data_IF_783735915081
#
_entry.id   IF_783735915081
#
_cell.length_a   1.000
_cell.length_b   1.000
_cell.length_c   1.000
_cell.angle_alpha   90.00
_cell.angle_beta   90.00
_cell.angle_gamma   90.00
#
_symmetry.space_group_name_H-M   'P 1'
#
loop_
_entity.id
_entity.type
_entity.pdbx_description
1 polymer ?
#
# COMPACT_ATOMS: atom_id res chain seq x y z
N UNK A 1 13.40 9.60 0.51
CA UNK A 1 12.55 8.29 -0.65
C UNK A 1 11.34 8.53 -0.41
N UNK A 2 10.29 8.53 -1.65
CA UNK A 2 8.75 9.24 -1.39
C UNK A 2 8.32 7.08 -2.02
N UNK A 3 7.46 6.75 -1.47
CA UNK A 3 6.24 5.66 -1.79
C UNK A 3 5.54 5.87 -1.61
N UNK A 4 4.28 5.01 -3.00
CA UNK A 4 2.84 5.19 -2.66
C UNK A 4 3.16 3.56 -1.91
N UNK A 5 2.03 3.30 -0.75
CA UNK A 5 1.79 2.80 0.45
C UNK A 5 0.54 2.25 0.35
N UNK A 6 -0.21 1.00 0.48
CA UNK A 6 -1.27 0.82 0.64
C UNK A 6 -1.61 -0.89 1.41
N UNK A 7 -1.98 -0.52 2.48
CA UNK A 7 -1.84 -1.47 3.31
C UNK A 7 -3.13 -2.52 3.00
N UNK A 8 -2.82 -4.17 2.84
CA UNK A 8 -3.02 -5.34 2.32
C UNK A 8 -3.83 -6.19 3.47
N UNK A 9 -5.04 -6.20 4.23
CA UNK A 9 -6.00 -6.84 4.69
C UNK A 9 -6.30 -8.27 4.10
N UNK A 10 -6.45 -9.15 4.94
CA UNK A 10 -7.34 -10.53 4.25
C UNK A 10 -9.00 -10.25 4.17
N UNK A 11 -9.29 -10.77 3.35
CA UNK A 11 -11.09 -10.59 3.42
C UNK A 11 -11.54 -11.27 4.64
N UNK A 12 -11.14 -12.58 5.19
CA UNK A 12 -11.12 -13.45 6.12
C UNK A 12 -9.93 -14.16 7.06
N UNK A 13 -10.06 -14.34 7.82
CA UNK A 13 -8.69 -15.08 9.01
C UNK A 13 -8.83 -16.17 8.43
N UNK A 14 -8.96 -16.65 7.03
CA UNK A 14 -8.58 -17.80 6.48
C UNK A 14 -7.17 -18.00 6.06
N UNK A 15 -6.42 -18.95 6.07
CA UNK A 15 -4.81 -18.88 5.85
C UNK A 15 -4.90 -18.58 4.07
N UNK A 16 -5.65 -19.02 3.12
CA UNK A 16 -5.86 -18.34 1.72
C UNK A 16 -5.89 -16.95 1.67
N UNK A 17 -6.52 -16.15 2.46
CA UNK A 17 -6.63 -14.64 2.03
C UNK A 17 -5.71 -14.02 2.94
N UNK A 18 -5.20 -14.38 4.02
CA UNK A 18 -3.89 -14.00 4.81
C UNK A 18 -2.37 -14.19 3.76
N UNK A 19 -2.41 -15.24 2.74
CA UNK A 19 -1.68 -15.34 1.81
C UNK A 19 -1.85 -14.27 0.97
N UNK A 20 -3.04 -14.32 0.26
CA UNK A 20 -3.72 -13.16 -0.50
C UNK A 20 -3.14 -11.79 -0.23
N UNK A 21 -3.48 -11.23 1.04
CA UNK A 21 -2.77 -9.94 1.21
C UNK A 21 -1.46 -9.96 1.56
N UNK A 22 -0.66 -10.80 2.10
CA UNK A 22 0.99 -11.05 2.19
C UNK A 22 1.57 -10.74 0.62
N UNK A 23 0.61 -11.16 0.08
CA UNK A 23 0.84 -11.34 -1.96
C UNK A 23 1.12 -10.23 -2.47
N UNK A 24 -0.03 -9.64 -1.97
CA UNK A 24 0.39 -7.91 -2.67
C UNK A 24 0.64 -7.16 -1.59
N UNK A 25 0.83 -7.26 -0.25
CA UNK A 25 2.03 -6.69 0.60
C UNK A 25 3.44 -6.61 0.03
N UNK A 26 3.33 -7.83 -0.33
CA UNK A 26 5.22 -8.19 -0.59
C UNK A 26 5.23 -7.80 -1.99
N UNK A 27 4.46 -7.60 -2.78
CA UNK A 27 4.69 -6.89 -4.45
C UNK A 27 4.32 -5.24 -4.18
N UNK A 28 3.57 -4.83 -3.44
CA UNK A 28 2.85 -3.64 -3.68
C UNK A 28 3.97 -2.60 -2.77
N UNK A 29 4.45 -2.58 -1.73
CA UNK A 29 5.22 -2.31 -0.51
C UNK A 29 6.28 -2.47 -0.16
N UNK A 30 6.72 -4.12 0.13
CA UNK A 30 7.51 -4.93 0.45
C UNK A 30 8.95 -5.11 -0.65
N UNK A 31 8.26 -4.94 -1.64
CA UNK A 31 9.37 -4.95 -3.27
C UNK A 31 10.25 -3.59 -3.19
N UNK A 32 9.62 -2.66 -2.32
CA UNK A 32 10.43 -1.10 -2.30
C UNK A 32 10.97 -0.96 -1.17
N UNK A 33 10.38 -0.95 -0.15
CA UNK A 33 10.75 -0.79 1.22
C UNK A 33 12.37 -1.91 1.58
N UNK A 34 11.96 -3.07 1.66
CA UNK A 34 13.39 -4.40 1.81
C UNK A 34 14.41 -3.53 1.35
N UNK A 35 14.58 -3.52 -0.05
CA UNK A 35 15.86 -2.97 -1.03
C UNK A 35 16.33 -1.82 0.00
N UNK A 36 15.33 -0.75 0.70
CA UNK A 36 15.86 0.61 1.01
C UNK A 36 16.04 0.49 2.12
N UNK A 37 15.47 0.00 3.11
CA UNK A 37 16.04 -0.80 4.52
C UNK A 37 17.03 -1.60 4.63
N UNK A 38 16.53 -2.76 4.13
CA UNK A 38 17.24 -3.84 4.51
C UNK A 38 18.36 -3.93 3.78
N UNK A 39 18.51 -3.60 2.17
CA UNK A 39 19.23 -3.83 1.33
C UNK A 39 19.13 -5.56 0.59
N UNK A 40 18.09 -5.91 0.83
CA UNK A 40 17.22 -7.16 -0.19
C UNK A 40 16.01 -6.94 -0.46
N UNK A 41 15.86 -7.76 -1.70
CA UNK A 41 14.16 -7.74 -2.22
C UNK A 41 13.69 -9.05 -1.56
N UNK A 42 12.14 -9.17 -0.75
CA UNK A 42 11.27 -9.98 -0.30
C UNK A 42 11.20 -11.41 -1.30
N UNK A 43 11.62 -12.00 -0.08
CA UNK A 43 11.97 -13.76 -0.77
C UNK A 43 11.13 -14.14 -1.02
N UNK A 44 9.69 -13.90 -0.18
CA UNK A 44 8.54 -14.78 -0.46
C UNK A 44 7.75 -13.77 -1.99
N UNK A 45 8.05 -12.79 -1.89
CA UNK A 45 7.46 -12.00 -3.21
C UNK A 45 8.49 -12.36 -4.58
N UNK A 46 9.74 -12.41 -4.56
CA UNK A 46 10.40 -13.25 -5.53
C UNK A 46 9.73 -14.34 -5.71
N UNK A 47 9.42 -15.54 -5.08
CA UNK A 47 8.90 -16.89 -5.01
C UNK A 47 7.72 -16.49 -5.81
N UNK A 48 6.72 -15.70 -5.78
CA UNK A 48 5.70 -15.68 -5.74
C UNK A 48 5.44 -15.15 -7.63
N UNK A 49 6.64 -14.06 -7.77
CA UNK A 49 7.38 -13.40 -9.13
C UNK A 49 7.86 -14.90 -9.84
N UNK A 50 8.45 -15.49 -9.75
CA UNK A 50 8.86 -16.84 -10.08
C UNK A 50 7.81 -17.35 -10.15
N UNK A 51 7.04 -17.98 -9.80
CA UNK A 51 5.59 -18.86 -9.85
C UNK A 51 4.49 -18.31 -10.94
N UNK A 52 4.87 -17.03 -10.71
CA UNK A 52 4.03 -16.27 -12.09
C UNK A 52 4.79 -16.31 -13.15
N UNK A 53 5.90 -16.98 -13.78
CA UNK A 53 6.56 -16.75 -14.89
C UNK A 53 7.08 -15.68 -14.96
N UNK A 54 6.92 -14.26 -13.63
CA UNK A 54 7.83 -13.09 -13.83
C UNK A 54 9.38 -12.56 -14.17
N UNK A 55 9.89 -14.26 -13.15
CA UNK A 55 10.77 -14.18 -13.19
C UNK A 55 11.39 -15.53 -13.27
N UNK A 56 12.73 -16.01 -13.57
CA UNK A 56 13.59 -17.10 -14.48
C UNK A 56 14.06 -18.02 -13.30
N UNK A 57 13.73 -17.22 -11.63
CA UNK A 57 14.96 -17.45 -11.04
C UNK A 57 14.93 -16.62 -9.94
N UNK A 58 15.57 -17.28 -8.50
CA UNK A 58 15.79 -16.40 -7.06
C UNK A 58 17.00 -15.11 -7.68
N UNK A 59 17.89 -15.47 -8.25
CA UNK A 59 19.01 -14.67 -8.41
C UNK A 59 19.27 -13.42 -9.45
N UNK A 60 18.05 -12.78 -9.44
CA UNK A 60 17.49 -11.90 -9.71
C UNK A 60 18.50 -10.99 -10.98
N UNK A 61 18.89 -11.63 -11.99
CA UNK A 61 20.57 -11.47 -12.69
C UNK A 61 20.53 -9.73 -13.65
N UNK A 62 19.36 -9.23 -13.07
CA UNK A 62 19.29 -7.59 -13.22
C UNK A 62 20.15 -6.54 -12.24
N UNK A 63 20.30 -7.78 -11.09
CA UNK A 63 21.03 -6.71 -9.96
C UNK A 63 22.04 -7.56 -10.00
N UNK A 64 22.98 -6.07 -10.09
CA UNK A 64 24.38 -6.60 -10.09
C UNK A 64 25.29 -6.06 -8.69
N UNK A 65 25.97 -6.55 -8.81
CA UNK A 65 27.20 -6.21 -7.03
C UNK A 65 26.91 -4.91 -7.13
N UNK A 66 26.75 -4.32 -6.03
CA UNK A 66 27.20 -2.84 -4.82
C UNK A 66 25.46 -2.20 -5.48
N UNK A 67 24.61 -3.19 -6.27
CA UNK A 67 23.20 -2.44 -6.50
C UNK A 67 22.30 -2.17 -5.38
N UNK A 68 22.08 -3.03 -4.51
CA UNK A 68 21.77 -2.83 -3.12
C UNK A 68 22.47 -2.27 -2.19
N UNK A 69 23.70 -1.99 -2.01
CA UNK A 69 24.13 -1.57 -1.42
C UNK A 69 24.12 0.36 -1.72
N UNK A 70 23.85 0.62 -3.05
CA UNK A 70 23.73 2.02 -3.22
C UNK A 70 22.08 2.43 -3.33
N UNK A 71 21.07 1.47 -3.09
CA UNK A 71 20.34 1.41 -3.15
C UNK A 71 19.98 1.59 -1.46
N UNK A 72 20.36 0.81 -0.48
CA UNK A 72 19.77 1.17 1.01
C UNK A 72 20.72 1.85 1.83
N UNK A 73 21.19 3.26 0.88
CA UNK A 73 22.00 4.80 1.60
C UNK A 73 20.82 5.04 2.92
N UNK A 74 21.36 5.33 4.30
CA UNK A 74 20.59 5.91 5.39
C UNK A 74 19.70 7.24 4.60
N UNK A 75 18.37 6.85 4.75
CA UNK A 75 17.42 8.18 4.58
C UNK A 75 16.98 9.22 5.33
N UNK A 76 17.12 10.23 5.35
CA UNK A 76 16.99 11.45 6.36
C UNK A 76 15.53 11.44 7.01
N UNK A 77 14.47 10.77 5.97
CA UNK A 77 13.39 10.79 5.87
C UNK A 77 12.84 9.48 4.75
N UNK A 78 11.50 8.90 5.11
CA UNK A 78 10.60 8.33 4.50
C UNK A 78 9.36 8.91 4.10
N UNK A 79 9.03 8.96 3.00
CA UNK A 79 7.65 9.84 2.58
C UNK A 79 6.59 8.50 2.12
N UNK A 80 5.53 8.83 2.43
CA UNK A 80 4.69 7.86 2.10
C UNK A 80 2.94 8.38 1.48
N UNK A 81 2.39 8.36 0.47
CA UNK A 81 1.73 8.08 -0.03
C UNK A 81 0.50 7.33 0.37
N UNK A 82 -0.63 8.09 1.09
CA UNK A 82 -1.73 7.25 1.68
C UNK A 82 -3.47 7.68 1.08
N UNK A 83 -3.73 6.69 0.59
CA UNK A 83 -4.81 6.98 -0.38
C UNK A 83 -5.82 5.61 0.97
N UNK A 84 -6.13 5.02 0.99
CA UNK A 84 -7.11 3.32 0.79
C UNK A 84 -6.12 2.36 1.12
N UNK A 85 -6.72 1.67 2.01
CA UNK A 85 -6.62 -0.10 1.96
C UNK A 85 -6.91 -1.19 0.96
N UNK A 86 -6.20 -1.96 0.77
CA UNK A 86 -7.21 -3.06 -0.47
C UNK A 86 -7.51 -4.19 0.51
N UNK A 87 -8.20 -4.81 -0.01
CA UNK A 87 -9.08 -6.24 1.13
C UNK A 87 -8.66 -6.86 -0.26
N UNK A 88 -8.12 -8.53 0.06
CA UNK A 88 -7.54 -9.25 -0.27
C UNK A 88 -8.13 -11.12 -0.26
N UNK A 89 -9.17 -11.58 -1.32
CA UNK A 89 -8.66 -13.25 -1.02
C UNK A 89 -8.49 -13.56 -1.99
N UNK A 90 -8.62 -15.03 -1.55
CA UNK A 90 -8.14 -16.00 -2.46
C UNK A 90 -9.51 -16.46 -3.12
N UNK A 91 -9.45 -16.17 -4.27
CA UNK A 91 -10.92 -16.88 -5.36
C UNK A 91 -11.15 -18.30 -5.47
N UNK A 92 -12.22 -18.16 -5.88
CA UNK A 92 -12.56 -19.75 -6.09
C UNK A 92 -11.91 -21.19 -7.12
N UNK A 93 -10.83 -20.15 -8.10
CA UNK A 93 -10.17 -20.80 -9.22
C UNK A 93 -8.66 -20.75 -8.80
N UNK A 94 -8.43 -20.34 -7.37
CA UNK A 94 -7.45 -20.53 -6.83
C UNK A 94 -6.64 -18.70 -7.16
N UNK A 95 -6.55 -18.04 -8.00
CA UNK A 95 -6.32 -16.83 -7.88
C UNK A 95 -6.70 -15.34 -6.64
N UNK A 96 -5.88 -14.62 -6.63
CA UNK A 96 -6.04 -13.67 -5.64
C UNK A 96 -6.30 -12.57 -6.28
N UNK A 97 -7.46 -12.38 -5.40
CA UNK A 97 -8.04 -10.73 -6.08
C UNK A 97 -8.90 -10.16 -4.85
N UNK A 98 -8.89 -8.39 -5.38
CA UNK A 98 -9.01 -7.60 -4.55
C UNK A 98 -10.77 -7.46 -4.28
N UNK A 99 -11.33 -7.48 -2.92
CA UNK A 99 -12.45 -7.71 -2.88
C UNK A 99 -12.77 -6.04 -2.60
N UNK A 100 -14.13 -5.92 -3.73
CA UNK A 100 -14.54 -4.40 -3.63
C UNK A 100 -14.62 -3.59 -2.59
N UNK A 101 -14.93 -2.67 -2.08
CA UNK A 101 -15.72 -2.29 -0.90
C UNK A 101 -17.00 -2.10 -0.71
N UNK A 102 -17.92 -2.74 -0.19
CA UNK A 102 -19.27 -3.09 0.46
C UNK A 102 -19.61 -2.11 1.49
N UNK A 103 -21.00 -1.81 1.12
CA UNK A 103 -21.80 -1.46 2.21
C UNK A 103 -21.89 -1.83 3.26
N UNK A 104 -21.31 -1.29 4.57
CA UNK A 104 -21.67 0.07 4.74
C UNK A 104 -20.53 1.32 4.50
N UNK A 105 -19.58 0.84 4.25
CA UNK A 105 -17.70 0.90 3.96
C UNK A 105 -18.07 2.49 2.96
N UNK A 106 -17.58 3.41 3.26
CA UNK A 106 -17.41 4.86 2.62
C UNK A 106 -16.73 4.97 1.60
N UNK A 107 -16.84 5.32 0.25
CA UNK A 107 -16.27 5.13 -0.58
C UNK A 107 -15.88 6.68 -1.35
N UNK A 108 -14.71 6.98 -1.96
CA UNK A 108 -14.01 7.98 -2.79
C UNK A 108 -15.24 7.91 -4.07
N UNK A 109 -15.17 8.53 -5.20
CA UNK A 109 -16.01 8.78 -6.08
C UNK A 109 -14.86 8.20 -7.22
N UNK A 110 -13.57 7.56 -7.02
CA UNK A 110 -12.84 6.62 -7.57
C UNK A 110 -12.86 5.20 -7.26
N UNK A 111 -14.04 4.95 -6.34
CA UNK A 111 -14.37 3.51 -5.87
C UNK A 111 -13.23 3.42 -4.89
N UNK A 112 -12.50 4.03 -3.87
CA UNK A 112 -11.53 3.50 -3.09
C UNK A 112 -12.45 3.82 -1.49
N UNK A 113 -11.86 2.88 -0.89
CA UNK A 113 -12.47 2.61 0.51
C UNK A 113 -12.16 3.81 1.79
N UNK A 114 -12.71 4.78 2.05
CA UNK A 114 -12.45 5.71 3.03
C UNK A 114 -11.89 4.64 4.41
N UNK A 115 -11.38 4.63 5.40
CA UNK A 115 -10.46 3.69 6.10
C UNK A 115 -9.14 4.67 6.85
N UNK A 116 -9.97 5.64 7.63
CA UNK A 116 -8.72 6.19 8.59
C UNK A 116 -7.68 6.05 9.39
N UNK A 117 -8.23 4.38 10.21
CA UNK A 117 -7.57 3.43 10.94
C UNK A 117 -6.73 2.68 10.17
N UNK A 118 -6.49 2.54 9.20
CA UNK A 118 -5.02 1.68 8.10
C UNK A 118 -4.46 3.32 7.82
N UNK A 119 -4.19 4.26 8.07
CA UNK A 119 -3.27 5.39 8.14
C UNK A 119 -2.58 4.50 9.22
N UNK A 120 -2.79 5.15 10.72
CA UNK A 120 -2.42 4.67 11.77
C UNK A 120 -1.66 3.23 11.99
N UNK A 121 -2.37 2.47 11.69
CA UNK A 121 -2.22 1.24 11.57
C UNK A 121 -1.08 1.08 10.25
N UNK A 122 -0.57 1.65 9.18
CA UNK A 122 0.41 1.68 8.39
C UNK A 122 1.41 2.38 8.86
N UNK A 123 1.47 3.59 9.73
CA UNK A 123 2.43 3.89 10.15
C UNK A 123 3.10 3.40 11.41
N UNK A 124 2.47 3.30 12.27
CA UNK A 124 2.95 1.98 13.14
C UNK A 124 3.94 0.60 13.11
N UNK A 125 3.29 0.18 11.77
CA UNK A 125 4.06 -0.98 11.36
C UNK A 125 5.67 -0.77 10.62
N UNK A 126 5.01 0.65 9.75
CA UNK A 126 6.68 1.22 9.05
C UNK A 126 7.41 1.57 9.88
N UNK A 127 6.83 2.25 11.54
CA UNK A 127 7.73 2.33 12.88
C UNK A 127 8.60 0.99 13.27
N UNK A 128 7.67 0.24 13.43
CA UNK A 128 8.39 -1.26 13.55
C UNK A 128 9.02 -1.63 12.95
N UNK A 129 8.58 -2.57 11.58
CA UNK A 129 9.17 -2.84 10.70
C UNK A 129 10.79 -2.76 10.35
N UNK A 130 10.51 -0.76 10.07
CA UNK A 130 11.83 -0.45 9.35
C UNK A 130 12.54 0.56 9.93
N UNK A 131 11.66 1.14 11.31
CA UNK A 131 12.18 2.65 12.47
C UNK A 131 12.75 3.44 11.15
N UNK A 132 12.42 4.45 10.24
CA UNK A 132 12.81 5.41 9.75
C UNK A 132 13.18 6.48 10.91
N UNK A 133 14.24 7.09 10.43
CA UNK A 133 13.87 8.18 11.24
C UNK A 133 13.68 9.33 11.21
N UNK A 134 12.99 9.45 10.26
CA UNK A 134 11.27 10.33 10.11
C UNK A 134 10.98 9.85 9.48
N UNK A 135 9.38 10.04 9.36
CA UNK A 135 8.07 9.58 8.69
C UNK A 135 7.49 10.97 8.36
N UNK A 136 7.02 10.98 6.74
CA UNK A 136 6.68 12.00 6.23
C UNK A 136 5.14 11.66 5.75
N UNK A 137 3.87 11.98 5.57
CA UNK A 137 2.92 11.70 4.78
C UNK A 137 2.62 12.83 4.02
N UNK A 138 3.44 12.41 2.75
CA UNK A 138 4.08 13.69 1.45
C UNK A 138 2.42 13.63 0.80
N UNK A 139 1.43 12.78 0.57
CA UNK A 139 0.37 12.86 0.10
C UNK A 139 -0.58 12.05 0.93
N UNK A 140 -1.96 12.49 0.93
CA UNK A 140 -2.66 11.91 0.94
C UNK A 140 -4.20 12.85 1.00
N UNK A 141 -5.21 12.18 0.10
CA UNK A 141 -6.72 13.21 -0.26
C UNK A 141 -8.05 12.04 -0.67
N UNK A 142 -9.04 13.00 -0.93
CA UNK A 142 -9.72 12.19 -1.89
C UNK A 142 -10.30 12.72 -3.15
N UNK A 143 -10.93 12.01 -4.17
CA UNK A 143 -11.60 12.78 -5.26
C UNK A 143 -12.92 12.61 -4.69
N UNK A 144 -13.70 13.57 -4.81
CA UNK A 144 -15.20 13.79 -5.22
C UNK A 144 -15.59 14.41 -6.02
N UNK A 145 -16.37 14.44 -7.22
CA UNK A 145 -17.13 15.08 -7.99
C UNK A 145 -18.25 16.10 -7.56
N UNK A 146 -17.71 17.50 -6.21
CA UNK A 146 -18.61 18.11 -5.51
C UNK A 146 -18.41 19.42 -7.01
N UNK A 147 -19.81 19.93 -7.96
CA UNK A 147 -20.09 20.65 -8.64
C UNK A 147 -20.00 22.31 -8.07
N UNK A 148 -19.66 22.90 -8.48
CA UNK A 148 -20.07 24.35 -7.79
C UNK A 148 -21.35 24.69 -7.09
N UNK A 149 -22.28 25.17 -6.63
CA UNK A 149 -23.61 25.41 -6.41
C UNK A 149 -23.83 27.19 -7.07
N UNK A 150 -25.02 27.35 -6.93
CA UNK A 150 -25.68 28.71 -7.90
C UNK A 150 -24.81 29.61 -7.06
N UNK A 151 -24.32 29.98 -5.47
CA UNK A 151 -23.57 31.25 -5.12
C UNK A 151 -21.66 30.98 -5.90
N UNK A 152 -21.24 29.98 -6.86
CA UNK A 152 -19.96 29.63 -7.61
C UNK A 152 -19.03 28.92 -6.71
N UNK A 153 -19.27 28.24 -4.87
CA UNK A 153 -18.59 27.60 -4.18
C UNK A 153 -18.81 26.17 -4.27
N UNK A 154 -18.07 25.48 -3.79
CA UNK A 154 -18.21 24.31 -3.84
C UNK A 154 -18.24 23.68 -2.15
N UNK A 155 -19.02 22.93 -2.22
CA UNK A 155 -19.37 22.29 -0.81
C UNK A 155 -18.92 21.14 -1.17
N UNK A 156 -17.53 21.11 -0.29
CA UNK A 156 -17.05 19.81 -0.44
C UNK A 156 -17.05 18.75 0.81
N UNK A 157 -17.75 18.61 1.90
CA UNK A 157 -18.21 18.63 2.95
C UNK A 157 -17.47 16.84 3.02
N UNK A 158 -17.79 16.17 1.93
CA UNK A 158 -17.30 14.45 1.84
C UNK A 158 -15.45 14.43 2.18
N UNK A 159 -14.99 15.48 1.19
CA UNK A 159 -13.74 15.74 1.29
C UNK A 159 -13.09 16.15 2.82
N UNK A 160 -13.91 17.29 2.81
CA UNK A 160 -13.44 17.87 4.53
C UNK A 160 -13.40 16.75 5.71
N UNK A 161 -14.16 16.16 5.22
CA UNK A 161 -14.49 14.20 6.39
C UNK A 161 -13.48 13.91 6.35
N UNK A 162 -13.47 13.25 4.77
CA UNK A 162 -11.83 12.45 4.55
C UNK A 162 -10.88 13.10 5.70
N UNK A 163 -10.33 14.27 5.37
CA UNK A 163 -9.04 14.47 5.56
C UNK A 163 -9.56 14.89 7.68
N UNK A 164 -10.32 15.13 7.62
CA UNK A 164 -10.57 14.82 9.45
C UNK A 164 -10.63 13.63 9.64
N UNK A 165 -10.62 12.40 9.19
CA UNK A 165 -10.76 11.44 9.42
C UNK A 165 -9.13 10.96 9.65
N UNK A 166 -8.13 11.37 8.80
CA UNK A 166 -6.37 11.12 8.74
C UNK A 166 -5.44 11.78 9.30
N UNK A 167 -6.32 13.22 9.79
CA UNK A 167 -5.29 13.75 10.56
C UNK A 167 -5.66 13.42 12.17
#
# INVERSE_FOLDING_TARGET
MVTNYCPAHPATDGEADRDAARWFDGFFNRWYLDPLFRGEYPADAVADRIAAGHLAGPELPFVRDGDLAAISQPLSFLGINYYSRVVMRAGADGRREAVPPAPPAAVTDMGWEVRPECLHESLLRLVRDYAPRRLLITENGAAYDDPPGPDGRIADARRIDYLRGHL
#
